data_IF_078407726806
#
_entry.id   IF_078407726806
#
_cell.length_a   1.000
_cell.length_b   1.000
_cell.length_c   1.000
_cell.angle_alpha   90.00
_cell.angle_beta   90.00
_cell.angle_gamma   90.00
#
_symmetry.space_group_name_H-M   'P 1'
#
loop_
_entity.id
_entity.type
_entity.pdbx_description
1 polymer ?
#
# COMPACT_ATOMS: atom_id res chain seq x y z
N UNK A 1 19.96 -1.18 -10.81
CA UNK A 1 21.00 -0.50 -9.09
C UNK A 1 19.87 -1.28 -8.05
N UNK A 2 20.82 -1.43 -7.29
CA UNK A 2 20.00 -1.82 -5.81
C UNK A 2 20.07 -1.10 -4.95
N UNK A 3 19.19 -1.01 -3.81
CA UNK A 3 19.15 0.19 -2.71
C UNK A 3 19.41 -1.27 -1.58
N UNK A 4 20.46 -1.16 -0.63
CA UNK A 4 20.81 -1.78 0.19
C UNK A 4 20.62 -1.28 1.66
N UNK A 5 19.48 -1.85 2.80
CA UNK A 5 19.52 -1.61 4.20
C UNK A 5 20.62 -2.51 4.80
N UNK A 6 21.71 -2.07 5.73
CA UNK A 6 22.46 -2.22 6.32
C UNK A 6 21.83 -2.92 7.73
N UNK A 7 22.02 -4.13 8.26
CA UNK A 7 22.07 -4.94 8.99
C UNK A 7 21.88 -4.23 10.50
N UNK A 8 23.13 -3.19 10.92
CA UNK A 8 22.42 -2.53 11.96
C UNK A 8 21.46 -1.65 11.99
N UNK A 9 20.36 -1.13 11.03
CA UNK A 9 18.99 -0.33 11.15
C UNK A 9 18.02 -1.44 10.79
N UNK A 10 18.25 -2.85 10.67
CA UNK A 10 17.55 -3.61 10.96
C UNK A 10 17.43 -4.29 12.60
N UNK A 11 18.75 -4.08 13.67
CA UNK A 11 18.54 -4.54 14.75
C UNK A 11 18.28 -3.20 15.54
N UNK A 12 18.63 -2.07 15.12
CA UNK A 12 17.71 -0.92 15.26
C UNK A 12 16.38 -0.88 15.83
N UNK A 13 15.85 -1.10 14.06
CA UNK A 13 14.65 -1.51 14.61
C UNK A 13 13.97 -2.54 14.92
N UNK A 14 14.50 -3.38 15.34
CA UNK A 14 14.46 -4.72 15.64
C UNK A 14 12.99 -5.20 14.81
N UNK A 15 13.67 -5.59 13.84
CA UNK A 15 12.92 -6.05 12.17
C UNK A 15 14.05 -7.05 11.61
N UNK A 16 12.93 -7.98 11.40
CA UNK A 16 13.62 -8.55 10.30
C UNK A 16 13.63 -8.61 8.95
N UNK A 17 14.50 -8.49 7.91
CA UNK A 17 13.92 -8.37 6.48
C UNK A 17 13.08 -8.57 5.59
N UNK A 18 12.28 -9.11 6.16
CA UNK A 18 10.52 -9.36 5.85
C UNK A 18 9.56 -8.58 6.39
N UNK A 19 9.81 -8.07 7.51
CA UNK A 19 8.92 -6.96 8.37
C UNK A 19 9.18 -5.65 7.67
N UNK A 20 10.48 -5.10 7.59
CA UNK A 20 11.32 -4.31 6.73
C UNK A 20 10.37 -4.41 5.42
N UNK A 21 10.95 -4.88 4.67
CA UNK A 21 9.85 -4.88 3.35
C UNK A 21 9.05 -4.65 3.10
N UNK A 22 7.82 -5.46 4.57
CA UNK A 22 6.12 -5.02 4.33
C UNK A 22 6.33 -3.40 4.83
N UNK A 23 6.78 -3.00 5.79
CA UNK A 23 7.20 -1.73 5.83
C UNK A 23 6.94 -0.68 4.83
N UNK A 24 8.31 -1.09 4.16
CA UNK A 24 8.53 0.06 2.82
C UNK A 24 7.15 -0.43 1.51
N UNK A 25 6.64 -1.75 1.42
CA UNK A 25 5.72 -2.04 0.35
C UNK A 25 4.45 -1.02 0.93
N UNK A 26 4.04 -0.79 2.44
CA UNK A 26 2.80 0.11 2.88
C UNK A 26 2.86 1.01 2.35
N UNK A 27 3.98 1.68 2.87
CA UNK A 27 4.56 3.25 2.84
C UNK A 27 4.58 3.23 1.11
N UNK A 28 4.99 3.22 0.51
CA UNK A 28 4.76 2.81 -1.05
C UNK A 28 3.64 3.38 -1.89
N UNK A 29 2.89 1.91 -1.20
CA UNK A 29 1.34 1.70 -1.46
C UNK A 29 0.64 2.88 -1.14
N UNK A 30 0.34 3.40 0.15
CA UNK A 30 -0.40 4.89 1.08
C UNK A 30 0.53 6.50 -0.04
N UNK A 31 2.01 5.99 -0.41
CA UNK A 31 2.12 7.41 -1.21
C UNK A 31 1.93 7.03 -3.03
N UNK A 32 1.16 5.83 -3.19
CA UNK A 32 0.51 6.03 -4.47
C UNK A 32 1.48 5.83 -5.45
N UNK A 33 2.85 5.29 -5.19
CA UNK A 33 3.69 4.93 -5.81
C UNK A 33 4.08 3.15 -6.62
N UNK A 34 3.46 2.19 -6.10
CA UNK A 34 2.66 1.58 -5.49
C UNK A 34 1.30 0.84 -6.12
N UNK A 35 1.19 -0.21 -6.80
CA UNK A 35 -0.47 -0.15 -7.12
C UNK A 35 -0.05 -1.17 -5.86
N UNK A 36 -1.56 -1.91 -5.26
CA UNK A 36 -2.15 -3.05 -4.41
C UNK A 36 -0.71 -4.43 -5.12
N UNK A 37 -0.76 -4.67 -6.51
CA UNK A 37 -0.57 -6.12 -7.14
C UNK A 37 0.55 -5.83 -7.30
N UNK A 38 1.82 -4.17 -7.07
CA UNK A 38 3.23 -4.05 -6.97
C UNK A 38 3.70 -3.95 -5.47
N UNK A 39 2.65 -3.11 -4.86
CA UNK A 39 3.43 -3.50 -3.50
C UNK A 39 2.98 -5.15 -2.76
N UNK A 40 2.35 -5.62 -2.99
CA UNK A 40 2.33 -7.40 -2.61
C UNK A 40 3.30 -7.54 -3.12
N UNK A 41 3.54 -8.15 -4.38
CA UNK A 41 5.08 -8.63 -4.41
C UNK A 41 6.09 -7.89 -3.97
N UNK A 42 6.40 -7.19 -3.84
CA UNK A 42 7.54 -6.16 -3.18
C UNK A 42 7.65 -6.55 -2.12
N UNK A 43 6.57 -7.00 -1.08
CA UNK A 43 6.49 -7.63 0.52
C UNK A 43 6.51 -8.92 0.41
N UNK A 44 6.33 -9.61 -0.67
CA UNK A 44 6.71 -10.99 -1.04
C UNK A 44 5.39 -11.99 -0.73
N UNK A 45 4.56 -11.76 -0.84
CA UNK A 45 3.30 -11.82 -0.39
C UNK A 45 2.50 -11.81 -1.69
N UNK A 46 0.98 -12.67 -1.18
CA UNK A 46 -0.09 -12.77 -2.24
C UNK A 46 -1.19 -11.44 -1.68
N UNK A 47 -1.48 -10.96 -2.75
CA UNK A 47 -2.25 -9.77 -2.79
C UNK A 47 -3.32 -9.77 -1.83
N UNK A 48 -4.62 -10.64 -1.66
CA UNK A 48 -5.01 -11.03 -0.67
C UNK A 48 -4.35 -10.80 0.80
N UNK A 49 -3.56 -11.60 1.08
CA UNK A 49 -2.99 -11.03 2.27
C UNK A 49 -2.22 -9.88 2.43
N UNK A 50 -1.97 -8.81 1.34
CA UNK A 50 -1.48 -7.76 1.58
C UNK A 50 -2.51 -6.93 2.27
N UNK A 51 -3.91 -7.07 1.10
CA UNK A 51 -4.78 -6.80 1.71
C UNK A 51 -5.18 -6.62 3.22
N UNK A 52 -5.24 -7.71 3.72
CA UNK A 52 -5.80 -8.06 4.64
C UNK A 52 -4.54 -7.36 5.76
N UNK A 53 -3.14 -7.18 5.60
CA UNK A 53 -2.06 -6.11 6.19
C UNK A 53 -2.72 -5.01 6.13
N UNK A 54 -3.20 -4.24 4.91
CA UNK A 54 -3.87 -3.12 4.45
C UNK A 54 -4.90 -2.50 5.77
N UNK A 55 -5.62 -3.74 5.72
CA UNK A 55 -6.84 -3.82 6.32
C UNK A 55 -6.59 -3.31 7.81
N UNK A 56 -5.72 -4.74 8.48
CA UNK A 56 -5.54 -4.73 9.75
C UNK A 56 -4.95 -3.45 10.43
N UNK A 57 -3.80 -2.80 9.33
CA UNK A 57 -3.65 -0.92 9.91
C UNK A 57 -4.57 -0.28 9.23
N UNK A 58 -5.74 -0.32 9.57
CA UNK A 58 -6.96 0.91 8.92
C UNK A 58 -6.38 1.39 7.60
N UNK A 59 -5.78 1.00 6.28
CA UNK A 59 -5.05 2.00 5.07
C UNK A 59 -6.18 0.96 4.68
N UNK A 60 -6.95 2.28 3.70
CA UNK A 60 -7.69 1.80 2.57
C UNK A 60 -7.30 0.86 1.54
N UNK A 61 -8.10 0.25 1.05
CA UNK A 61 -7.52 -0.60 -0.21
C UNK A 61 -8.08 0.03 -1.88
N UNK A 62 -9.36 0.90 -1.47
CA UNK A 62 -9.91 1.78 -2.71
C UNK A 62 -10.66 3.01 -1.95
N UNK A 63 -10.52 3.86 -2.80
CA UNK A 63 -10.83 5.14 -2.78
C UNK A 63 -10.84 6.20 -1.76
N UNK A 64 -9.71 7.45 -1.58
CA UNK A 64 -9.69 8.15 -1.04
C UNK A 64 -10.99 9.38 -1.20
N UNK A 65 -11.54 9.97 -0.72
CA UNK A 65 -12.49 11.15 -0.23
C UNK A 65 -12.57 11.48 -2.07
N UNK A 66 -11.32 11.81 -2.10
CA UNK A 66 -11.29 12.69 -3.87
C UNK A 66 -11.67 11.44 -5.34
N UNK A 67 -10.79 10.04 -4.61
CA UNK A 67 -11.87 9.54 -5.46
C UNK A 67 -13.05 9.07 -5.82
N UNK A 68 -13.78 9.05 -4.71
CA UNK A 68 -15.40 9.29 -4.21
C UNK A 68 -16.23 10.24 -4.19
N UNK A 69 -15.58 11.64 -4.37
CA UNK A 69 -16.00 12.90 -4.69
C UNK A 69 -16.03 12.65 -6.75
N UNK A 70 -15.04 12.07 -7.21
CA UNK A 70 -15.29 11.91 -8.70
C UNK A 70 -15.87 10.79 -9.18
N UNK A 71 -16.31 10.00 -8.30
CA UNK A 71 -17.28 9.22 -8.51
C UNK A 71 -18.90 9.98 -8.54
N UNK A 72 -18.92 10.59 -7.41
CA UNK A 72 -20.01 11.38 -7.72
C UNK A 72 -20.11 12.12 -8.87
N UNK A 73 -18.92 13.07 -9.05
CA UNK A 73 -18.99 14.09 -9.92
C UNK A 73 -19.48 13.28 -11.83
N UNK A 74 -18.79 12.22 -11.77
CA UNK A 74 -19.34 10.91 -13.17
C UNK A 74 -21.15 10.81 -13.01
N UNK A 75 -21.02 10.55 -12.11
CA UNK A 75 -22.85 10.01 -11.52
C UNK A 75 -23.59 11.23 -12.45
N UNK A 76 -23.22 11.89 -11.44
CA UNK A 76 -24.08 13.51 -12.07
C UNK A 76 -23.96 14.29 -13.48
N UNK A 77 -22.90 14.06 -13.97
CA UNK A 77 -22.72 14.33 -15.76
C UNK A 77 -22.99 12.98 -16.32
N UNK A 78 -23.44 12.16 -15.95
CA UNK A 78 -23.98 10.55 -16.41
C UNK A 78 -25.65 10.69 -16.17
N UNK A 79 -25.87 11.78 -15.41
CA UNK A 79 -27.27 12.16 -15.12
C UNK A 79 -28.35 11.14 -14.21
N UNK A 80 -27.42 10.23 -13.76
CA UNK A 80 -27.63 9.29 -12.70
C UNK A 80 -27.80 9.47 -11.22
N UNK A 81 -27.41 10.74 -10.99
CA UNK A 81 -27.87 11.30 -9.91
C UNK A 81 -28.33 12.82 -10.26
#
# INVERSE_FOLDING_TARGET
MSVIVPDEILTATRMTDAEMREEIAVMLFQREKLTLAQASRFAGMHRVAFQHLLASRHIPVHYGVEDFEQDIQNLREMGRL
#
